data_IF_983312567346
#
_entry.id   IF_983312567346
#
_cell.length_a   1.000
_cell.length_b   1.000
_cell.length_c   1.000
_cell.angle_alpha   90.00
_cell.angle_beta   90.00
_cell.angle_gamma   90.00
#
_symmetry.space_group_name_H-M   'P 1'
#
loop_
_entity.id
_entity.type
_entity.pdbx_description
1 polymer ?
#
# COMPACT_ATOMS: atom_id res chain seq x y z
N UNK A 1 3.07 17.10 3.27
CA UNK A 1 3.40 15.60 2.88
C UNK A 1 4.94 15.34 2.78
N UNK A 2 5.50 14.55 3.55
CA UNK A 2 6.83 14.20 2.95
C UNK A 2 7.05 13.74 1.57
N UNK A 3 7.41 13.78 0.37
CA UNK A 3 7.62 12.83 -0.93
C UNK A 3 8.58 11.73 -0.68
N UNK A 4 8.32 10.68 -0.91
CA UNK A 4 9.01 9.15 -0.83
C UNK A 4 9.34 9.05 -2.64
N UNK A 5 10.75 8.64 -2.43
CA UNK A 5 11.15 8.30 -3.38
C UNK A 5 11.29 6.53 -3.99
N UNK A 6 10.82 6.49 -5.42
CA UNK A 6 11.08 5.12 -6.18
C UNK A 6 12.52 5.30 -6.90
N UNK A 7 13.50 4.46 -6.18
CA UNK A 7 14.21 4.92 -6.99
C UNK A 7 14.49 3.44 -7.97
N UNK A 8 14.25 3.47 -9.35
CA UNK A 8 14.80 2.62 -9.82
C UNK A 8 16.00 2.21 -10.50
N UNK A 9 16.58 1.33 -10.97
CA UNK A 9 17.71 0.51 -11.57
C UNK A 9 17.10 0.85 -13.03
N UNK A 10 18.26 1.17 -13.78
CA UNK A 10 18.54 0.79 -15.82
C UNK A 10 18.22 -0.76 -15.76
N UNK A 11 19.20 -1.29 -16.02
CA UNK A 11 20.02 -2.50 -16.46
C UNK A 11 19.46 -3.56 -16.09
N UNK A 12 18.94 -4.38 -16.76
CA UNK A 12 18.50 -6.03 -16.07
C UNK A 12 16.93 -5.48 -14.99
N UNK A 13 16.55 -4.44 -14.81
CA UNK A 13 15.22 -3.70 -14.43
C UNK A 13 14.01 -3.30 -15.13
N UNK A 14 14.41 -2.18 -16.34
CA UNK A 14 13.89 -1.69 -16.95
C UNK A 14 14.13 -2.23 -18.34
N UNK A 15 15.37 -2.21 -18.39
CA UNK A 15 15.68 -2.68 -20.07
C UNK A 15 16.70 -3.92 -19.61
N UNK A 16 16.61 -4.94 -20.81
CA UNK A 16 17.43 -5.95 -20.42
C UNK A 16 18.93 -5.71 -20.87
N UNK A 17 19.46 -6.62 -19.85
CA UNK A 17 21.23 -6.60 -19.52
C UNK A 17 21.87 -7.58 -21.03
N UNK A 18 22.59 -6.98 -21.90
CA UNK A 18 23.57 -7.87 -22.65
C UNK A 18 24.33 -8.74 -22.11
N UNK A 19 24.04 -10.12 -21.92
CA UNK A 19 24.68 -11.19 -21.54
C UNK A 19 26.55 -11.44 -21.66
N UNK A 20 26.82 -11.07 -22.63
CA UNK A 20 28.34 -10.46 -22.71
C UNK A 20 29.05 -9.41 -22.19
N UNK A 21 28.60 -8.25 -22.83
CA UNK A 21 29.23 -7.18 -22.26
C UNK A 21 28.70 -6.24 -21.46
N UNK A 22 27.60 -6.64 -21.04
CA UNK A 22 26.67 -5.63 -20.14
C UNK A 22 26.75 -4.27 -20.32
N UNK A 23 27.23 -4.06 -21.77
CA UNK A 23 26.39 -2.34 -21.86
C UNK A 23 25.36 -2.62 -22.82
N UNK A 24 24.29 -1.53 -22.91
CA UNK A 24 23.72 -0.91 -24.21
C UNK A 24 23.86 0.03 -24.88
N UNK A 25 25.08 -0.10 -25.60
CA UNK A 25 25.75 0.85 -26.08
C UNK A 25 25.26 1.47 -27.54
N UNK A 26 24.06 0.55 -28.10
CA UNK A 26 23.75 0.81 -29.77
C UNK A 26 22.10 0.86 -29.20
N UNK A 27 21.17 1.20 -30.37
CA UNK A 27 19.27 0.86 -30.27
C UNK A 27 19.06 -0.28 -30.95
N UNK A 28 19.89 -1.14 -30.72
CA UNK A 28 19.71 -2.73 -31.59
C UNK A 28 19.49 -3.32 -30.28
N UNK A 29 20.67 -3.35 -29.25
CA UNK A 29 20.53 -3.45 -27.75
C UNK A 29 19.29 -3.12 -27.27
N UNK A 30 18.93 -2.03 -27.29
CA UNK A 30 17.68 -1.62 -26.61
C UNK A 30 16.39 -2.79 -26.18
N UNK A 31 16.45 -3.34 -25.12
CA UNK A 31 14.97 -3.99 -25.35
C UNK A 31 14.45 -4.01 -23.77
N UNK A 32 13.11 -3.28 -23.76
CA UNK A 32 12.52 -3.28 -22.68
C UNK A 32 12.04 -4.93 -21.77
N UNK A 33 12.44 -5.00 -20.54
CA UNK A 33 12.00 -6.02 -19.78
C UNK A 33 10.57 -6.07 -19.72
N UNK A 34 9.33 -7.46 -20.49
CA UNK A 34 8.75 -7.59 -20.16
C UNK A 34 7.75 -6.99 -18.60
N UNK A 35 6.60 -5.89 -19.39
CA UNK A 35 5.76 -5.61 -18.52
C UNK A 35 6.43 -3.75 -17.76
N UNK A 36 7.49 -4.03 -18.04
CA UNK A 36 8.33 -2.69 -17.47
C UNK A 36 7.50 -1.48 -18.25
N UNK A 37 7.34 -0.69 -19.34
CA UNK A 37 6.43 -0.10 -19.84
C UNK A 37 5.04 -0.01 -19.17
N UNK A 38 4.58 -0.80 -19.25
CA UNK A 38 2.56 -0.80 -18.88
C UNK A 38 2.90 -0.49 -16.86
N UNK A 39 3.81 -1.39 -16.58
CA UNK A 39 3.99 -0.80 -15.12
C UNK A 39 4.59 0.56 -14.89
N UNK A 40 5.24 0.98 -15.19
CA UNK A 40 6.27 2.15 -14.96
C UNK A 40 4.90 3.15 -15.28
N UNK A 41 4.08 3.14 -16.60
CA UNK A 41 3.35 3.99 -16.90
C UNK A 41 1.90 4.00 -15.70
N UNK A 42 1.54 2.76 -15.43
CA UNK A 42 0.58 2.84 -14.15
C UNK A 42 0.74 3.10 -12.87
N UNK A 43 2.18 3.02 -12.57
CA UNK A 43 2.97 4.02 -11.30
C UNK A 43 2.92 5.51 -11.43
N UNK A 44 2.98 5.98 -12.74
CA UNK A 44 3.16 7.81 -12.88
C UNK A 44 1.94 8.21 -11.71
N UNK A 45 0.97 7.72 -12.23
CA UNK A 45 0.06 8.65 -10.96
C UNK A 45 0.21 8.53 -9.52
N UNK A 46 1.32 8.29 -9.14
CA UNK A 46 2.07 8.10 -7.67
C UNK A 46 2.91 9.81 -7.33
N UNK A 47 2.87 10.02 -8.63
CA UNK A 47 3.95 11.08 -8.62
C UNK A 47 3.44 12.72 -7.88
N UNK A 48 2.46 12.62 -7.30
CA UNK A 48 1.55 13.08 -6.29
C UNK A 48 2.67 12.53 -4.37
N UNK A 49 2.82 11.79 -4.23
CA UNK A 49 3.49 10.91 -3.45
C UNK A 49 4.90 10.77 -3.65
N UNK A 50 5.47 10.19 -4.70
CA UNK A 50 6.70 9.43 -4.98
C UNK A 50 7.37 10.97 -5.83
N UNK A 51 8.65 10.98 -5.93
CA UNK A 51 9.74 11.46 -6.69
C UNK A 51 10.72 10.40 -7.34
N UNK A 52 10.11 9.88 -8.89
CA UNK A 52 11.01 8.94 -9.37
C UNK A 52 12.38 9.22 -9.98
N UNK A 53 12.53 8.23 -9.27
CA UNK A 53 14.33 8.60 -9.44
C UNK A 53 15.11 7.20 -10.22
N UNK A 54 15.95 7.35 -11.87
CA UNK A 54 16.58 6.73 -11.96
C UNK A 54 18.00 6.35 -11.34
N UNK A 55 18.23 5.52 -11.19
CA UNK A 55 19.83 5.02 -10.42
C UNK A 55 20.51 4.21 -10.69
N UNK A 56 21.89 4.24 -11.50
CA UNK A 56 22.21 3.67 -12.53
C UNK A 56 23.79 3.34 -12.27
N UNK A 57 24.21 2.34 -12.64
CA UNK A 57 25.72 2.29 -12.51
C UNK A 57 26.54 1.92 -14.22
N UNK A 58 27.26 2.81 -14.56
CA UNK A 58 27.47 2.77 -16.36
C UNK A 58 28.91 3.08 -16.08
N UNK A 59 29.96 1.33 -15.98
CA UNK A 59 30.92 0.99 -16.12
C UNK A 59 31.54 1.23 -17.11
N UNK A 60 32.55 2.60 -16.80
CA UNK A 60 33.55 3.31 -17.81
C UNK A 60 32.76 4.22 -18.50
N UNK A 61 31.65 4.40 -17.97
CA UNK A 61 31.25 4.94 -19.11
C UNK A 61 31.45 6.94 -19.54
N UNK A 62 31.92 7.22 -20.65
CA UNK A 62 32.99 8.05 -20.62
C UNK A 62 34.25 7.78 -21.67
N UNK A 63 34.66 6.35 -21.21
CA UNK A 63 35.97 6.04 -22.03
C UNK A 63 36.13 5.73 -23.12
N UNK A 64 37.05 4.91 -23.67
CA UNK A 64 37.26 4.75 -25.28
C UNK A 64 36.10 3.29 -25.12
N UNK A 65 36.05 2.66 -24.44
CA UNK A 65 35.77 1.26 -24.01
C UNK A 65 34.07 1.51 -24.38
N UNK A 66 33.33 2.44 -23.69
CA UNK A 66 31.87 2.45 -23.41
C UNK A 66 31.72 4.34 -23.83
N UNK A 67 31.98 5.00 -25.00
CA UNK A 67 31.73 6.54 -25.54
C UNK A 67 30.27 6.36 -25.13
N UNK A 68 30.37 7.92 -24.74
CA UNK A 68 28.71 9.02 -24.66
C UNK A 68 27.88 8.76 -26.07
N UNK A 69 28.62 8.91 -26.74
CA UNK A 69 27.85 8.75 -28.23
C UNK A 69 26.93 7.68 -28.20
N UNK A 70 27.70 6.37 -27.69
CA UNK A 70 26.80 5.03 -28.02
C UNK A 70 25.73 5.18 -27.07
N UNK A 71 25.87 5.46 -25.60
CA UNK A 71 25.55 5.34 -24.75
C UNK A 71 23.77 5.93 -24.69
N UNK A 72 23.95 7.48 -24.81
CA UNK A 72 23.22 8.49 -25.05
C UNK A 72 21.83 8.28 -25.78
N UNK A 73 22.46 7.80 -27.27
CA UNK A 73 21.47 7.52 -28.06
C UNK A 73 20.10 6.41 -27.46
N UNK A 74 20.90 5.33 -27.13
CA UNK A 74 19.58 3.94 -26.17
C UNK A 74 19.02 4.63 -25.02
N UNK A 75 19.80 4.98 -24.47
CA UNK A 75 19.40 6.20 -22.99
C UNK A 75 18.15 6.67 -23.26
N UNK A 76 18.41 7.72 -24.01
CA UNK A 76 17.53 8.90 -24.37
C UNK A 76 16.33 8.04 -25.23
N UNK A 77 16.40 7.09 -26.21
CA UNK A 77 15.25 6.62 -26.29
C UNK A 77 14.51 5.66 -25.51
N UNK A 78 15.20 5.40 -24.70
CA UNK A 78 14.07 4.50 -22.92
C UNK A 78 13.77 5.59 -22.65
N UNK A 79 14.07 6.73 -22.50
CA UNK A 79 13.35 7.67 -21.78
C UNK A 79 12.03 8.33 -22.13
N UNK A 80 12.46 8.48 -23.52
CA UNK A 80 11.32 8.89 -24.55
C UNK A 80 10.19 8.15 -24.57
N UNK A 81 10.42 6.70 -24.85
CA UNK A 81 9.37 6.00 -24.75
C UNK A 81 8.52 5.39 -23.93
N UNK A 82 8.97 5.62 -22.38
CA UNK A 82 8.42 6.01 -21.27
C UNK A 82 7.83 7.44 -20.86
N UNK A 83 8.19 8.54 -21.45
CA UNK A 83 7.60 9.57 -21.52
C UNK A 83 6.40 9.85 -22.42
N UNK A 84 6.37 9.14 -23.40
CA UNK A 84 5.46 9.05 -24.69
C UNK A 84 4.10 8.11 -23.72
N UNK A 85 4.59 7.37 -23.05
CA UNK A 85 3.69 6.19 -22.08
C UNK A 85 2.92 6.49 -20.80
N UNK A 86 3.46 8.12 -20.30
CA UNK A 86 3.01 9.02 -19.14
C UNK A 86 4.16 9.05 -18.53
N UNK A 87 5.46 8.06 -18.37
CA UNK A 87 5.93 7.81 -16.78
C UNK A 87 7.20 8.98 -17.48
N UNK A 88 7.90 9.38 -16.39
CA UNK A 88 8.72 10.31 -16.41
C UNK A 88 9.56 10.32 -15.11
N UNK A 89 11.12 9.90 -15.26
CA UNK A 89 11.72 10.49 -14.34
C UNK A 89 12.08 11.40 -13.72
N UNK A 90 11.97 11.98 -12.56
CA UNK A 90 12.50 13.62 -11.41
C UNK A 90 13.44 13.68 -11.38
N UNK A 91 14.62 12.66 -11.63
CA UNK A 91 16.06 12.65 -11.73
C UNK A 91 16.61 11.61 -12.33
N UNK A 92 17.42 11.79 -12.53
CA UNK A 92 18.73 10.34 -13.27
C UNK A 92 19.94 10.34 -12.80
N UNK A 93 20.20 10.06 -11.88
CA UNK A 93 21.53 9.47 -11.35
C UNK A 93 22.19 8.23 -11.96
N UNK A 94 23.38 8.75 -12.13
CA UNK A 94 24.46 8.18 -13.18
C UNK A 94 25.61 7.82 -12.94
N UNK A 95 25.91 6.48 -12.00
CA UNK A 95 27.50 6.99 -11.74
C UNK A 95 28.48 5.61 -13.26
N UNK A 96 29.12 6.78 -12.91
CA UNK A 96 30.41 6.34 -14.40
C UNK A 96 31.26 5.31 -14.29
N UNK A 97 31.83 5.43 -12.55
CA UNK A 97 33.37 4.71 -12.06
C UNK A 97 33.04 3.38 -12.15
N UNK A 98 34.45 2.95 -12.63
CA UNK A 98 34.55 1.53 -12.11
C UNK A 98 34.55 0.92 -11.00
N UNK A 99 34.11 -0.62 -10.43
CA UNK A 99 34.36 -1.10 -8.93
C UNK A 99 35.55 -0.62 -8.28
N UNK A 100 37.02 -0.73 -9.18
CA UNK A 100 37.84 -0.34 -8.71
C UNK A 100 38.76 0.91 -8.18
N UNK A 101 37.68 1.67 -8.75
CA UNK A 101 37.70 3.31 -8.23
C UNK A 101 37.21 3.60 -6.97
N UNK A 102 36.49 2.55 -6.32
CA UNK A 102 35.49 2.67 -4.95
C UNK A 102 34.87 4.00 -5.08
N UNK A 103 34.22 4.55 -5.96
CA UNK A 103 33.60 5.93 -6.08
C UNK A 103 32.28 5.82 -4.86
N UNK A 104 32.18 6.80 -4.09
CA UNK A 104 31.18 6.85 -3.31
C UNK A 104 30.01 6.92 -3.06
N UNK A 105 29.76 7.35 -5.45
CA UNK A 105 28.60 7.43 -5.96
C UNK A 105 28.17 6.27 -6.48
N UNK A 106 29.14 5.37 -6.64
CA UNK A 106 28.60 3.92 -7.04
C UNK A 106 27.82 3.03 -5.95
N UNK A 107 26.68 2.86 -6.66
CA UNK A 107 25.78 1.80 -5.72
C UNK A 107 26.20 0.44 -5.31
N UNK A 108 26.58 0.22 -4.12
CA UNK A 108 25.71 0.38 -3.07
C UNK A 108 25.62 1.61 -2.33
N UNK A 109 27.07 2.70 -2.63
CA UNK A 109 26.92 3.50 -1.75
C UNK A 109 26.02 5.03 -2.26
N UNK A 110 25.85 5.87 -1.29
CA UNK A 110 25.15 6.49 -1.30
C UNK A 110 25.01 8.17 -1.90
N UNK A 111 26.40 8.31 -2.11
CA UNK A 111 27.12 9.59 -2.76
C UNK A 111 25.76 10.65 -3.81
N UNK A 112 25.45 9.27 -4.90
CA UNK A 112 24.59 9.71 -5.45
C UNK A 112 23.25 10.57 -5.11
N UNK A 113 22.83 10.49 -3.75
CA UNK A 113 21.62 10.83 -3.03
C UNK A 113 21.77 11.68 -1.98
N UNK A 114 22.74 12.48 -1.78
CA UNK A 114 22.74 13.29 -1.06
C UNK A 114 22.06 14.23 -0.42
N UNK A 115 21.27 14.87 -2.10
CA UNK A 115 20.42 15.69 -2.02
C UNK A 115 18.96 14.79 -1.05
N UNK A 116 19.17 13.96 -1.00
CA UNK A 116 17.42 13.22 -0.17
C UNK A 116 18.23 12.68 1.15
N UNK A 117 19.57 13.07 1.44
CA UNK A 117 19.86 12.62 2.70
C UNK A 117 19.98 13.58 3.65
N UNK A 118 18.97 13.03 5.39
CA UNK A 118 19.01 14.55 5.93
C UNK A 118 18.01 15.61 5.69
N UNK A 119 17.29 15.44 4.50
CA UNK A 119 16.38 16.70 4.01
C UNK A 119 15.12 15.99 4.06
N UNK A 120 14.61 16.99 5.28
CA UNK A 120 12.95 16.57 5.66
C UNK A 120 11.80 16.44 5.09
N UNK A 121 11.92 17.30 3.56
CA UNK A 121 11.24 16.93 2.53
C UNK A 121 11.00 15.68 1.85
N UNK A 122 11.74 14.88 2.07
CA UNK A 122 11.70 13.39 1.52
C UNK A 122 11.56 12.24 2.84
N UNK A 123 10.84 11.28 2.87
CA UNK A 123 10.73 10.10 3.73
C UNK A 123 11.58 9.02 3.06
N UNK A 124 12.68 8.82 3.56
CA UNK A 124 13.49 7.77 3.14
C UNK A 124 13.06 6.59 3.30
N UNK A 125 12.46 6.42 4.90
CA UNK A 125 12.20 5.10 5.26
C UNK A 125 11.16 4.45 4.70
N UNK A 126 9.57 5.65 3.78
CA UNK A 126 8.97 4.53 3.17
C UNK A 126 9.65 4.83 1.73
N UNK A 127 10.37 5.09 1.10
CA UNK A 127 11.14 5.34 0.08
C UNK A 127 11.61 3.89 -0.17
N UNK A 128 11.31 3.43 -1.86
CA UNK A 128 11.81 2.08 -2.44
C UNK A 128 12.53 1.84 -3.16
N UNK A 129 13.39 1.18 -2.96
CA UNK A 129 14.87 0.95 -4.18
C UNK A 129 14.32 -0.31 -5.05
N UNK A 130 13.86 -0.46 -6.23
CA UNK A 130 14.16 -1.56 -7.13
C UNK A 130 15.05 -1.73 -7.85
N UNK A 131 15.33 -2.95 -7.83
CA UNK A 131 16.86 -3.31 -8.87
C UNK A 131 17.13 -5.00 -8.75
N UNK A 132 17.95 -5.73 -9.74
CA UNK A 132 17.78 -7.14 -10.19
C UNK A 132 19.02 -7.36 -9.41
N UNK A 133 19.59 -6.68 -8.62
CA UNK A 133 20.89 -6.86 -7.97
C UNK A 133 21.14 -6.85 -6.67
N UNK A 134 22.03 -7.55 -5.97
CA UNK A 134 22.47 -7.69 -4.39
C UNK A 134 22.81 -5.87 -3.70
N UNK A 135 23.51 -5.77 -4.79
CA UNK A 135 23.66 -3.84 -4.83
C UNK A 135 22.98 -2.86 -4.86
N UNK A 136 21.56 -3.13 -5.36
CA UNK A 136 20.39 -2.54 -4.77
C UNK A 136 19.77 -2.70 -3.74
N UNK A 137 19.48 -3.41 -3.26
CA UNK A 137 19.05 -3.77 -2.09
C UNK A 137 19.95 -3.74 -0.77
N UNK A 138 21.38 -3.83 -1.11
CA UNK A 138 22.53 -3.11 -0.37
C UNK A 138 22.44 -1.69 0.04
N UNK A 139 22.13 -0.92 -1.25
CA UNK A 139 21.81 0.74 -1.87
C UNK A 139 20.44 1.02 -0.36
N UNK A 140 18.99 -0.05 -0.50
CA UNK A 140 18.02 0.27 -0.22
C UNK A 140 18.43 0.41 1.62
N UNK A 141 19.36 -0.74 2.00
CA UNK A 141 19.71 -0.62 3.22
C UNK A 141 20.56 0.77 3.33
N UNK A 142 21.36 0.87 3.65
CA UNK A 142 22.26 2.19 3.43
C UNK A 142 21.69 3.46 3.48
N UNK A 143 20.61 3.90 2.53
CA UNK A 143 19.21 5.00 2.64
C UNK A 143 18.67 4.86 3.65
N UNK A 144 18.60 3.87 4.47
CA UNK A 144 17.21 3.78 5.20
C UNK A 144 15.86 3.59 4.97
N UNK A 145 15.74 2.98 3.42
CA UNK A 145 14.96 2.77 2.40
C UNK A 145 14.23 1.30 2.77
N UNK A 146 13.00 0.92 1.71
CA UNK A 146 12.81 -0.36 1.49
C UNK A 146 13.20 -0.88 0.36
N UNK A 147 13.17 -2.27 0.13
CA UNK A 147 14.09 -2.63 -1.50
C UNK A 147 12.60 -3.74 -2.07
N UNK A 148 12.64 -3.77 -2.97
CA UNK A 148 12.30 -4.61 -4.35
C UNK A 148 12.99 -5.32 -4.72
N UNK A 149 13.57 -6.80 -4.71
CA UNK A 149 14.50 -7.11 -5.27
C UNK A 149 13.58 -8.01 -6.81
N UNK A 150 14.07 -7.49 -7.84
CA UNK A 150 13.35 -8.10 -9.22
C UNK A 150 13.85 -9.26 -9.68
N UNK A 151 13.97 -10.48 -9.54
CA UNK A 151 14.70 -11.30 -9.37
C UNK A 151 13.66 -12.26 -10.37
N UNK A 152 13.49 -12.74 -11.30
CA UNK A 152 13.26 -13.38 -12.73
C UNK A 152 12.99 -14.62 -12.90
N UNK A 153 14.39 -15.43 -12.32
CA UNK A 153 14.57 -17.05 -12.52
C UNK A 153 14.84 -17.41 -10.50
N UNK A 154 14.91 -16.49 -9.95
CA UNK A 154 14.70 -16.99 -8.62
C UNK A 154 16.27 -17.05 -8.00
N UNK A 155 17.18 -16.55 -8.65
CA UNK A 155 18.67 -16.84 -8.29
C UNK A 155 19.38 -15.88 -7.82
N UNK A 156 18.99 -14.98 -7.71
CA UNK A 156 19.44 -13.61 -6.96
C UNK A 156 18.71 -13.39 -5.47
N UNK A 157 17.21 -14.30 -5.52
CA UNK A 157 16.96 -14.19 -3.90
C UNK A 157 17.86 -14.87 -2.99
N UNK A 158 18.76 -16.09 -3.51
CA UNK A 158 19.34 -17.32 -2.64
C UNK A 158 20.48 -16.26 -1.96
N UNK A 159 20.91 -15.22 -2.36
CA UNK A 159 22.01 -14.34 -1.46
C UNK A 159 21.56 -13.30 -1.06
N UNK A 160 20.17 -13.12 -0.73
CA UNK A 160 19.70 -11.69 0.07
C UNK A 160 18.54 -12.38 0.79
N UNK A 161 18.80 -11.84 2.19
CA UNK A 161 18.23 -12.19 3.26
C UNK A 161 16.61 -11.25 3.42
N UNK A 162 15.73 -11.80 2.58
CA UNK A 162 14.12 -11.12 2.21
C UNK A 162 13.35 -10.99 4.24
N UNK A 163 12.93 -9.94 3.97
CA UNK A 163 12.50 -9.05 5.67
C UNK A 163 11.28 -8.56 4.95
N UNK A 164 10.57 -8.07 5.72
CA UNK A 164 9.54 -6.98 5.74
C UNK A 164 9.82 -5.90 4.81
N UNK A 165 11.04 -5.27 5.15
CA UNK A 165 11.98 -3.94 4.50
C UNK A 165 12.43 -4.80 2.85
N UNK A 166 12.79 -5.71 3.01
CA UNK A 166 13.56 -6.50 1.24
C UNK A 166 12.44 -7.77 1.20
N UNK A 167 11.65 -7.19 -0.22
CA UNK A 167 10.70 -8.40 -0.81
C UNK A 167 11.62 -8.89 -1.90
N UNK A 168 11.11 -10.06 -2.92
CA UNK A 168 11.48 -10.06 -3.62
C UNK A 168 10.20 -10.31 -4.53
N UNK A 169 10.39 -9.82 -6.19
CA UNK A 169 9.12 -9.94 -7.26
C UNK A 169 9.92 -10.86 -8.58
N UNK A 170 9.14 -11.55 -9.06
CA UNK A 170 9.41 -12.16 -10.47
C UNK A 170 8.82 -11.52 -11.66
N UNK A 171 8.45 -10.22 -11.70
CA UNK A 171 7.38 -9.91 -12.81
C UNK A 171 7.30 -8.22 -12.42
N UNK A 172 7.00 -7.16 -13.65
CA UNK A 172 6.79 -5.85 -13.41
C UNK A 172 5.80 -5.86 -12.55
N UNK A 173 4.58 -6.22 -13.02
CA UNK A 173 3.76 -6.92 -12.36
C UNK A 173 3.12 -6.71 -11.00
N UNK A 174 3.62 -7.53 -10.25
CA UNK A 174 4.21 -7.92 -8.84
C UNK A 174 4.88 -6.45 -8.43
N UNK A 175 6.10 -5.96 -8.89
CA UNK A 175 6.28 -4.84 -8.29
C UNK A 175 5.69 -3.65 -8.61
N UNK A 176 4.84 -3.76 -9.71
CA UNK A 176 3.75 -2.26 -9.61
C UNK A 176 2.51 -2.44 -8.86
N UNK A 177 2.32 -4.13 -8.39
CA UNK A 177 1.29 -4.00 -7.05
C UNK A 177 1.98 -3.94 -5.62
N UNK A 178 3.10 -4.34 -5.32
CA UNK A 178 3.47 -3.58 -4.43
C UNK A 178 3.55 -2.81 -3.98
N UNK A 179 4.61 -1.71 -4.91
CA UNK A 179 4.72 -0.29 -4.98
C UNK A 179 3.08 0.44 -4.15
N UNK A 180 1.88 0.00 -5.19
CA UNK A 180 0.93 0.32 -4.56
C UNK A 180 -0.07 0.19 -3.24
N UNK A 181 0.34 -1.24 -3.05
CA UNK A 181 0.03 -1.56 -1.62
C UNK A 181 0.44 -0.45 -0.53
N UNK A 182 2.03 -0.13 -0.59
CA UNK A 182 2.32 0.69 0.18
C UNK A 182 1.50 2.64 0.37
N UNK A 183 0.91 2.63 -0.44
CA UNK A 183 0.05 3.37 -0.57
C UNK A 183 -1.36 3.59 0.15
N UNK A 184 -1.74 2.20 0.06
CA UNK A 184 -2.85 2.16 0.49
C UNK A 184 -2.98 1.54 2.54
N UNK A 185 -1.70 2.16 3.13
CA UNK A 185 -1.61 1.70 4.76
C UNK A 185 -1.48 3.61 4.89
N UNK A 186 -2.70 3.46 5.70
CA UNK A 186 -2.93 4.64 6.57
C UNK A 186 -3.23 4.63 8.00
N UNK A 187 -2.11 5.49 9.29
CA UNK A 187 -2.86 5.21 10.43
C UNK A 187 -3.20 7.04 10.55
N UNK A 188 -4.32 6.51 11.50
CA UNK A 188 -5.05 7.50 12.27
C UNK A 188 -4.19 7.46 14.16
N UNK A 189 -4.37 8.78 14.05
CA UNK A 189 -3.59 9.30 15.33
C UNK A 189 -5.11 10.06 16.14
N UNK A 190 -6.10 9.55 17.01
CA UNK A 190 -7.08 11.00 17.78
C UNK A 190 -6.82 10.62 18.93
N UNK A 191 -6.64 11.82 19.50
CA UNK A 191 -6.50 12.02 20.88
C UNK A 191 -8.03 13.13 21.41
N UNK A 192 -8.37 13.14 22.47
CA UNK A 192 -9.42 13.51 22.86
C UNK A 192 -9.28 14.14 24.72
N UNK A 193 -10.14 14.52 25.23
CA UNK A 193 -9.98 14.38 26.81
C UNK A 193 -10.51 12.64 27.21
N UNK A 194 -11.23 12.21 26.70
CA UNK A 194 -11.78 10.93 26.89
C UNK A 194 -11.07 9.50 26.47
N UNK A 195 -10.19 9.77 25.10
CA UNK A 195 -9.37 8.95 24.68
C UNK A 195 -8.39 8.89 23.80
N UNK A 196 -7.41 8.05 24.04
CA UNK A 196 -6.23 8.37 22.76
C UNK A 196 -6.03 7.14 21.95
N UNK A 197 -6.05 7.39 20.97
CA UNK A 197 -6.12 6.35 19.88
C UNK A 197 -5.29 6.51 19.12
N UNK A 198 -4.86 5.08 18.44
CA UNK A 198 -4.21 4.91 17.22
C UNK A 198 -5.13 3.51 16.37
N UNK A 199 -4.95 4.03 15.36
CA UNK A 199 -5.57 3.10 13.67
C UNK A 199 -4.85 3.36 12.77
N UNK A 200 -4.40 1.47 12.34
CA UNK A 200 -3.33 1.28 11.48
C UNK A 200 -4.55 0.52 10.49
N UNK A 201 -4.72 1.14 9.31
CA UNK A 201 -5.20 -0.07 8.38
C UNK A 201 -4.54 0.16 7.26
N UNK A 202 -4.39 -1.17 6.19
CA UNK A 202 -3.63 -1.27 5.28
C UNK A 202 -4.66 -2.27 4.75
N UNK A 203 -5.18 -1.93 3.44
CA UNK A 203 -6.10 -2.14 2.66
C UNK A 203 -5.48 -3.18 1.52
N UNK A 204 -4.09 -3.55 1.65
CA UNK A 204 -3.76 -5.20 0.68
C UNK A 204 -3.27 -5.89 2.16
N UNK A 205 -3.35 -5.78 3.17
CA UNK A 205 -3.04 -7.12 3.78
C UNK A 205 -1.48 -6.76 4.44
N UNK A 206 -0.80 -6.06 4.16
CA UNK A 206 0.54 -6.14 4.42
C UNK A 206 0.97 -5.46 5.83
N UNK A 207 0.11 -5.13 6.68
CA UNK A 207 0.07 -4.06 7.95
C UNK A 207 0.40 -4.68 8.92
N UNK A 208 0.28 -4.29 10.27
CA UNK A 208 0.28 -4.72 11.31
C UNK A 208 -1.30 -4.97 12.03
N UNK A 209 -1.10 -6.12 12.38
CA UNK A 209 -2.21 -6.60 12.98
C UNK A 209 -2.91 -6.43 14.74
N UNK A 210 -4.21 -6.26 15.06
CA UNK A 210 -4.18 -6.50 16.40
C UNK A 210 -5.36 -5.35 16.83
N UNK A 211 -6.05 -5.53 17.66
CA UNK A 211 -6.65 -4.40 18.99
C UNK A 211 -6.70 -4.50 20.17
N UNK A 212 -6.35 -3.48 20.82
CA UNK A 212 -6.12 -3.55 22.29
C UNK A 212 -7.35 -2.06 22.87
N UNK A 213 -8.52 -2.13 22.99
CA UNK A 213 -9.28 -1.42 23.32
C UNK A 213 -9.74 -1.59 24.90
N UNK A 214 -9.01 -2.18 25.76
CA UNK A 214 -9.51 -2.60 27.05
C UNK A 214 -10.62 -2.90 27.33
N UNK A 215 -11.59 -3.62 26.21
CA UNK A 215 -13.40 -4.26 25.98
C UNK A 215 -12.44 -5.46 25.28
N UNK A 216 -12.76 -6.80 25.84
CA UNK A 216 -12.10 -7.50 24.96
C UNK A 216 -12.84 -8.65 24.48
N UNK A 217 -14.43 -8.12 24.19
CA UNK A 217 -15.20 -8.78 23.45
C UNK A 217 -15.13 -7.79 21.91
N UNK A 218 -15.29 -6.48 22.68
CA UNK A 218 -14.68 -5.32 21.25
C UNK A 218 -13.46 -5.55 20.35
N UNK A 219 -12.74 -6.07 21.48
CA UNK A 219 -10.83 -6.28 20.45
C UNK A 219 -11.61 -7.75 19.79
N UNK A 220 -12.04 -9.04 20.44
CA UNK A 220 -12.34 -9.73 19.55
C UNK A 220 -13.85 -9.25 18.02
N UNK A 221 -14.32 -8.71 18.11
CA UNK A 221 -14.87 -8.22 16.95
C UNK A 221 -14.39 -7.11 16.08
N UNK A 222 -13.32 -6.19 16.29
CA UNK A 222 -12.54 -5.97 15.58
C UNK A 222 -11.59 -7.22 14.99
N UNK A 223 -11.12 -7.91 15.45
CA UNK A 223 -10.01 -9.42 15.00
C UNK A 223 -10.76 -10.03 14.23
N UNK A 224 -12.38 -9.68 13.91
CA UNK A 224 -13.04 -10.36 12.75
C UNK A 224 -12.81 -9.67 11.51
N UNK A 225 -13.08 -7.77 11.45
CA UNK A 225 -12.15 -7.13 10.62
C UNK A 225 -11.19 -7.70 9.92
N UNK A 226 -10.42 -8.03 10.80
CA UNK A 226 -8.69 -8.13 10.18
C UNK A 226 -8.59 -9.42 9.81
N UNK A 227 -8.88 -10.48 10.17
CA UNK A 227 -8.88 -11.94 10.06
C UNK A 227 -9.67 -12.00 8.09
N UNK A 228 -10.92 -11.18 7.85
CA UNK A 228 -12.07 -12.08 7.03
C UNK A 228 -12.34 -11.01 5.97
N UNK A 229 -11.60 -9.51 6.12
CA UNK A 229 -11.28 -8.88 4.89
C UNK A 229 -10.57 -9.11 4.17
N UNK A 230 -9.28 -9.33 4.50
CA UNK A 230 -8.43 -9.05 3.60
C UNK A 230 -7.27 -7.93 3.06
N UNK A 231 -7.94 -7.20 4.41
CA UNK A 231 -6.92 -6.22 5.34
C UNK A 231 -6.22 -6.20 6.16
N UNK A 232 -5.22 -5.41 6.76
CA UNK A 232 -4.61 -5.57 7.83
C UNK A 232 -5.37 -4.17 8.81
N UNK A 233 -5.48 -4.70 10.28
CA UNK A 233 -5.87 -3.57 11.29
C UNK A 233 -5.28 -3.87 12.17
N UNK A 234 -4.80 -2.63 13.15
CA UNK A 234 -4.34 -2.54 14.57
C UNK A 234 -4.89 -1.15 14.77
N UNK A 235 -5.88 -1.71 15.70
CA UNK A 235 -6.25 -0.94 16.92
C UNK A 235 -5.94 -0.70 18.30
N UNK A 236 -5.12 0.35 18.55
CA UNK A 236 -5.06 0.60 19.86
C UNK A 236 -5.84 2.18 20.69
N UNK A 237 -6.40 1.82 21.94
CA UNK A 237 -7.44 2.43 22.39
C UNK A 237 -7.29 2.77 24.00
N UNK A 238 -6.81 3.47 24.60
CA UNK A 238 -7.11 4.28 26.10
C UNK A 238 -7.68 5.21 26.06
N UNK A 239 -9.26 4.41 26.98
CA UNK A 239 -10.19 5.72 26.94
C UNK A 239 -10.53 5.29 28.48
N UNK A 240 -11.55 6.55 28.87
CA UNK A 240 -12.00 6.18 30.05
C UNK A 240 -13.70 5.52 30.50
N UNK A 241 -12.94 4.15 30.47
CA UNK A 241 -13.80 3.17 30.58
C UNK A 241 -13.95 2.87 32.07
N UNK A 242 -14.22 3.75 33.20
CA UNK A 242 -14.30 4.06 34.71
C UNK A 242 -16.06 5.04 34.25
N UNK A 243 -15.81 5.41 33.08
CA UNK A 243 -17.54 6.16 32.83
C UNK A 243 -18.39 5.39 32.29
N UNK A 244 -17.69 4.69 31.26
CA UNK A 244 -18.68 3.50 30.18
C UNK A 244 -17.71 3.30 28.99
N UNK A 245 -18.47 2.64 28.42
CA UNK A 245 -17.53 1.92 26.60
C UNK A 245 -18.01 2.76 25.66
N UNK A 246 -18.70 3.96 25.82
CA UNK A 246 -19.62 4.79 24.74
C UNK A 246 -18.43 5.51 24.03
N UNK A 247 -17.62 5.97 24.89
CA UNK A 247 -16.37 7.02 24.02
C UNK A 247 -15.58 6.33 22.94
N UNK A 248 -14.81 5.33 23.92
CA UNK A 248 -14.10 4.03 23.72
C UNK A 248 -14.41 3.44 21.86
N UNK A 249 -16.05 3.07 22.12
CA UNK A 249 -16.27 2.53 20.98
C UNK A 249 -16.66 3.52 19.98
N UNK A 250 -17.27 4.36 20.27
CA UNK A 250 -17.56 5.58 19.09
C UNK A 250 -16.40 6.06 18.44
N UNK A 251 -15.41 6.39 19.30
CA UNK A 251 -14.12 7.49 18.69
C UNK A 251 -13.40 6.27 18.27
N UNK A 252 -13.20 4.99 18.16
CA UNK A 252 -12.53 4.20 17.82
C UNK A 252 -13.34 4.10 16.11
N UNK A 253 -14.52 3.55 16.03
CA UNK A 253 -15.43 4.05 15.18
C UNK A 253 -14.87 4.76 13.90
N UNK A 254 -15.00 5.99 14.58
CA UNK A 254 -14.75 7.24 13.83
C UNK A 254 -12.95 7.25 13.34
N UNK A 255 -11.87 7.16 14.26
CA UNK A 255 -10.94 7.02 13.47
C UNK A 255 -10.75 5.42 12.02
N UNK A 256 -11.47 4.41 12.97
CA UNK A 256 -11.35 3.34 12.00
C UNK A 256 -12.14 3.71 10.47
N UNK A 257 -13.40 4.55 10.71
CA UNK A 257 -13.68 4.87 9.42
C UNK A 257 -12.99 6.31 8.26
N UNK A 258 -12.01 6.86 9.17
CA UNK A 258 -11.60 8.23 8.64
C UNK A 258 -10.23 7.32 8.18
N UNK A 259 -9.50 6.25 8.54
CA UNK A 259 -8.27 5.54 8.36
C UNK A 259 -8.56 4.61 6.80
N UNK A 260 -9.80 4.03 6.84
CA UNK A 260 -10.53 3.54 5.96
C UNK A 260 -10.82 4.59 4.56
N UNK A 261 -11.38 5.36 5.27
CA UNK A 261 -11.83 6.00 3.79
C UNK A 261 -10.68 7.18 3.10
N UNK A 262 -9.59 7.46 4.17
CA UNK A 262 -7.65 7.84 3.57
C UNK A 262 -7.40 6.63 2.57
N UNK A 263 -7.15 5.66 3.00
CA UNK A 263 -6.69 4.39 2.46
C UNK A 263 -7.28 4.07 0.93
N UNK A 264 -8.76 4.70 0.91
CA UNK A 264 -9.45 4.13 -0.41
C UNK A 264 -8.75 4.95 -1.47
N UNK A 265 -8.12 6.25 -1.07
CA UNK A 265 -7.15 7.31 -1.72
C UNK A 265 -8.29 7.87 -3.09
N UNK A 266 -8.38 8.27 -4.55
CA UNK A 266 -8.80 8.45 -5.69
C UNK A 266 -9.98 7.61 -5.99
N UNK A 267 -9.98 6.52 -5.32
CA UNK A 267 -11.31 5.45 -5.76
C UNK A 267 -11.00 5.13 -6.98
N UNK A 268 -10.13 5.16 -8.08
CA UNK A 268 -10.09 4.29 -8.87
C UNK A 268 -9.61 2.88 -9.05
N UNK A 269 -10.53 2.54 -10.01
CA UNK A 269 -10.04 1.09 -10.32
C UNK A 269 -10.65 0.00 -8.99
N UNK A 270 -12.10 0.67 -7.93
CA UNK A 270 -12.63 -0.05 -6.81
C UNK A 270 -13.24 -0.68 -7.54
N UNK A 271 -13.63 -2.17 -6.84
CA UNK A 271 -14.75 -2.94 -6.90
C UNK A 271 -15.87 -2.41 -6.15
N UNK A 272 -15.99 -0.62 -5.01
CA UNK A 272 -16.77 -0.21 -4.73
C UNK A 272 -17.71 -0.90 -4.04
N UNK A 273 -18.42 -2.19 -3.88
CA UNK A 273 -19.46 -3.31 -3.69
C UNK A 273 -19.36 -4.15 -3.18
N UNK A 274 -20.04 -4.86 -2.22
CA UNK A 274 -19.74 -5.93 -1.26
C UNK A 274 -21.27 -6.67 -0.47
N UNK A 275 -21.32 -7.60 0.27
CA UNK A 275 -22.13 -8.65 0.64
C UNK A 275 -22.10 -9.63 1.70
N UNK A 276 -22.50 -10.57 1.77
CA UNK A 276 -23.22 -11.58 2.75
C UNK A 276 -23.03 -12.37 3.47
N UNK A 277 -22.87 -13.17 4.46
CA UNK A 277 -22.89 -14.87 4.98
C UNK A 277 -23.40 -15.15 6.25
N UNK A 278 -23.63 -16.89 6.24
CA UNK A 278 -23.96 -17.34 7.57
C UNK A 278 -23.32 -17.43 8.52
N UNK A 279 -23.89 -17.55 10.24
CA UNK A 279 -23.17 -17.72 10.93
C UNK A 279 -23.85 -18.63 12.24
N UNK A 280 -23.19 -20.03 12.03
CA UNK A 280 -24.61 -20.86 12.20
C UNK A 280 -25.89 -21.01 12.37
N UNK A 281 -26.64 -20.59 13.07
CA UNK A 281 -28.35 -20.25 12.94
C UNK A 281 -28.36 -19.03 12.40
N UNK A 282 -27.25 -18.30 12.79
CA UNK A 282 -28.01 -16.38 12.14
C UNK A 282 -27.33 -16.68 11.06
N UNK A 283 -27.90 -15.55 10.38
CA UNK A 283 -27.60 -14.91 9.18
C UNK A 283 -27.47 -13.50 8.90
N UNK A 284 -26.24 -12.83 8.46
CA UNK A 284 -25.94 -11.67 8.02
C UNK A 284 -26.18 -11.08 6.81
N UNK A 285 -26.44 -9.64 6.35
CA UNK A 285 -26.17 -9.28 4.92
C UNK A 285 -25.87 -7.81 5.65
N UNK A 286 -24.42 -7.44 4.87
CA UNK A 286 -23.93 -6.37 4.62
C UNK A 286 -23.93 -5.48 3.57
N UNK A 287 -24.72 -4.68 3.07
CA UNK A 287 -24.11 -3.89 1.86
C UNK A 287 -23.73 -3.18 2.11
N UNK A 288 -22.22 -2.72 1.27
CA UNK A 288 -21.28 -1.46 1.21
C UNK A 288 -21.15 -0.48 -0.04
N UNK A 289 -21.41 0.86 -0.20
CA UNK A 289 -20.90 1.87 -0.95
C UNK A 289 -20.38 2.43 -1.03
N UNK A 290 -19.07 2.62 -1.67
CA UNK A 290 -18.19 3.50 -1.46
C UNK A 290 -18.30 4.51 -2.18
N UNK A 291 -19.71 5.13 -1.92
CA UNK A 291 -20.24 5.96 -2.98
C UNK A 291 -19.70 7.86 -2.47
N UNK A 292 -18.84 7.55 -1.82
CA UNK A 292 -19.15 9.11 -0.75
C UNK A 292 -19.99 9.78 -0.26
N UNK A 293 -20.97 9.56 -0.01
CA UNK A 293 -21.98 9.81 0.44
C UNK A 293 -22.38 9.04 1.61
N UNK A 294 -22.55 8.98 2.86
CA UNK A 294 -22.96 8.25 4.24
C UNK A 294 -24.42 8.32 4.15
N UNK A 295 -25.13 7.17 4.39
CA UNK A 295 -26.37 6.74 4.50
C UNK A 295 -26.33 5.36 5.11
N UNK A 296 -27.22 4.84 6.68
CA UNK A 296 -26.76 4.22 7.23
C UNK A 296 -28.07 3.40 7.57
N UNK A 297 -28.08 2.36 7.02
CA UNK A 297 -30.15 1.39 7.70
C UNK A 297 -29.28 0.42 8.97
N UNK A 298 -29.79 -0.16 9.29
CA UNK A 298 -29.66 -1.31 10.76
C UNK A 298 -30.94 -1.87 11.09
N UNK A 299 -30.80 -3.39 11.01
CA UNK A 299 -31.71 -4.01 10.94
C UNK A 299 -31.64 -5.16 11.48
N UNK A 300 -31.30 -4.97 12.79
CA UNK A 300 -30.81 -6.19 13.68
C UNK A 300 -31.37 -5.80 15.09
N UNK A 301 -31.76 -7.06 15.72
CA UNK A 301 -32.90 -7.09 17.06
C UNK A 301 -31.95 -8.01 18.19
N UNK A 302 -31.17 -7.54 18.93
CA UNK A 302 -30.85 -8.07 19.86
C UNK A 302 -32.09 -8.24 21.64
N UNK A 303 -31.59 -9.26 21.79
CA UNK A 303 -32.59 -9.82 22.62
C UNK A 303 -31.85 -9.48 24.31
N UNK A 304 -30.68 -9.40 24.22
CA UNK A 304 -29.59 -9.39 25.39
C UNK A 304 -29.59 -7.86 25.32
N UNK A 305 -29.15 -7.42 26.60
CA UNK A 305 -28.60 -5.90 26.98
C UNK A 305 -27.37 -5.86 26.59
N UNK A 306 -26.26 -6.91 27.53
CA UNK A 306 -25.16 -6.80 26.95
C UNK A 306 -24.85 -8.54 26.16
N UNK A 307 -23.46 -8.38 25.91
CA UNK A 307 -22.55 -9.47 24.77
C UNK A 307 -21.19 -9.22 25.86
N UNK A 308 -20.36 -9.86 26.27
CA UNK A 308 -19.44 -10.25 26.71
C UNK A 308 -19.19 -8.98 27.45
N UNK A 309 -18.15 -7.82 27.54
CA UNK A 309 -18.06 -6.91 28.17
C UNK A 309 -18.93 -5.29 27.28
N UNK A 310 -19.86 -5.79 26.32
CA UNK A 310 -19.85 -4.72 25.62
C UNK A 310 -21.55 -4.54 25.35
N UNK A 311 -22.26 -3.60 25.39
CA UNK A 311 -24.28 -3.18 25.60
C UNK A 311 -24.63 -3.49 24.30
N UNK A 312 -25.56 -4.04 23.91
CA UNK A 312 -25.78 -4.34 22.14
C UNK A 312 -26.28 -2.55 21.67
N UNK A 313 -26.69 -2.28 22.19
CA UNK A 313 -27.11 -0.75 21.93
C UNK A 313 -25.98 0.17 21.43
N UNK A 314 -24.74 -0.49 21.71
CA UNK A 314 -23.50 0.31 20.77
C UNK A 314 -23.13 -0.15 19.39
N UNK A 315 -23.51 -1.38 19.01
CA UNK A 315 -23.13 -1.85 17.83
C UNK A 315 -23.36 -1.32 16.25
N UNK A 316 -25.34 -0.64 16.60
CA UNK A 316 -25.38 -0.22 15.82
C UNK A 316 -24.82 1.69 15.86
N UNK A 317 -24.54 1.85 17.02
CA UNK A 317 -23.75 3.64 17.26
C UNK A 317 -22.82 3.25 16.22
N UNK A 318 -21.70 2.45 16.92
CA UNK A 318 -20.71 1.88 15.80
C UNK A 318 -20.21 1.60 14.47
N UNK A 319 -21.29 1.43 14.26
CA UNK A 319 -21.31 1.27 12.49
C UNK A 319 -21.97 2.61 12.10
N UNK A 320 -22.66 3.13 12.47
CA UNK A 320 -23.34 4.63 12.03
C UNK A 320 -22.23 5.01 12.40
N UNK A 321 -21.28 5.62 13.46
CA UNK A 321 -20.17 6.55 13.49
C UNK A 321 -19.16 6.20 12.24
N UNK A 322 -18.95 4.91 11.93
CA UNK A 322 -17.70 4.16 11.18
C UNK A 322 -18.37 4.30 9.84
N UNK A 323 -19.15 4.39 9.31
CA UNK A 323 -20.28 4.68 8.16
C UNK A 323 -20.09 6.05 7.70
N UNK A 324 -20.27 7.23 9.13
CA UNK A 324 -20.30 8.25 8.63
C UNK A 324 -18.89 8.94 8.17
N UNK A 325 -18.08 8.39 9.37
CA UNK A 325 -16.78 8.89 9.15
C UNK A 325 -15.70 8.48 7.47
N UNK A 326 -16.39 7.00 7.47
CA UNK A 326 -16.14 6.49 6.03
C UNK A 326 -16.39 7.03 4.78
N UNK A 327 -17.38 7.79 5.29
CA UNK A 327 -18.54 8.23 3.81
C UNK A 327 -18.80 7.34 2.75
N UNK A 328 -19.66 6.21 3.39
CA UNK A 328 -20.03 5.32 2.33
C UNK A 328 -21.18 5.15 3.48
N UNK A 329 -22.11 4.55 1.87
CA UNK A 329 -23.64 3.55 2.25
C UNK A 329 -23.27 2.09 2.91
N UNK A 330 -23.96 2.06 3.96
CA UNK A 330 -23.86 0.93 5.21
C UNK A 330 -25.21 0.43 5.25
N UNK A 331 -25.49 -0.68 5.08
CA UNK A 331 -27.26 -1.34 5.18
C UNK A 331 -26.50 -2.74 5.81
N UNK A 332 -27.09 -2.70 7.33
CA UNK A 332 -26.67 -3.99 8.15
C UNK A 332 -27.97 -4.79 7.96
N UNK A 333 -28.54 -6.02 8.00
CA UNK A 333 -29.77 -6.77 8.10
C UNK A 333 -29.07 -8.24 9.31
N UNK A 334 -29.32 -8.74 9.89
CA UNK A 334 -29.06 -10.22 10.70
C UNK A 334 -29.80 -10.55 11.59
N UNK A 335 -30.19 -11.66 11.19
CA UNK A 335 -31.80 -12.29 12.33
C UNK A 335 -30.78 -14.21 12.69
N UNK A 336 -31.25 -14.18 13.95
CA UNK A 336 -30.69 -15.39 14.61
C UNK A 336 -31.17 -15.86 16.21
N UNK A 337 -30.67 -16.57 16.67
CA UNK A 337 -30.94 -16.96 18.51
C UNK A 337 -30.04 -16.35 19.23
N UNK A 338 -28.82 -16.57 19.03
CA UNK A 338 -27.43 -16.34 19.39
C UNK A 338 -27.61 -15.21 19.05
N UNK A 339 -27.29 -14.02 20.26
CA UNK A 339 -27.03 -12.25 20.15
C UNK A 339 -25.26 -12.97 19.92
N UNK A 340 -24.84 -13.39 20.46
CA UNK A 340 -23.24 -13.19 20.13
C UNK A 340 -22.79 -13.06 18.90
N UNK A 341 -23.17 -15.00 18.35
CA UNK A 341 -23.59 -15.35 16.96
C UNK A 341 -23.90 -14.16 16.20
N UNK A 342 -24.99 -13.59 15.99
CA UNK A 342 -25.56 -12.10 15.86
C UNK A 342 -24.78 -11.18 15.14
N UNK A 343 -23.95 -10.55 16.58
CA UNK A 343 -22.86 -9.60 16.18
C UNK A 343 -21.16 -10.01 15.67
N UNK A 344 -21.55 -10.90 15.94
CA UNK A 344 -19.78 -11.60 15.11
C UNK A 344 -20.16 -12.35 13.66
N UNK A 345 -21.46 -12.26 13.16
CA UNK A 345 -22.03 -12.98 12.16
C UNK A 345 -21.61 -11.30 10.91
N UNK A 346 -22.52 -10.31 11.95
CA UNK A 346 -22.45 -8.77 11.46
C UNK A 346 -21.26 -8.41 10.86
N UNK A 347 -20.47 -8.25 11.75
CA UNK A 347 -18.62 -7.96 11.82
C UNK A 347 -17.96 -9.04 10.74
N UNK A 348 -18.09 -10.20 10.87
CA UNK A 348 -17.78 -11.13 9.61
C UNK A 348 -18.04 -10.95 8.07
N UNK A 349 -19.65 -10.41 8.22
CA UNK A 349 -19.82 -10.07 7.37
C UNK A 349 -19.59 -8.52 6.54
N UNK A 350 -19.38 -7.75 7.39
CA UNK A 350 -19.16 -6.42 7.44
C UNK A 350 -17.43 -7.01 6.60
N UNK A 351 -16.77 -7.53 7.45
CA UNK A 351 -15.33 -7.30 6.95
C UNK A 351 -15.07 -8.13 5.68
N UNK A 352 -15.99 -9.28 5.10
CA UNK A 352 -15.84 -9.76 3.68
C UNK A 352 -16.53 -8.86 2.38
N UNK A 353 -17.76 -7.56 3.16
CA UNK A 353 -18.58 -6.77 2.25
C UNK A 353 -17.47 -5.54 1.99
N UNK A 354 -16.53 -5.33 2.71
CA UNK A 354 -15.11 -4.32 2.98
C UNK A 354 -14.04 -4.66 2.03
N UNK A 355 -13.66 -6.00 2.19
CA UNK A 355 -12.78 -6.68 1.45
C UNK A 355 -13.27 -6.85 -0.20
N UNK A 356 -14.37 -7.56 -0.55
CA UNK A 356 -14.62 -7.21 -1.61
C UNK A 356 -14.46 -5.72 -2.41
N UNK A 357 -15.05 -4.42 -2.01
CA UNK A 357 -15.95 -3.38 -1.65
C UNK A 357 -14.07 -2.60 -2.38
N UNK A 358 -12.71 -2.56 -1.14
CA UNK A 358 -11.98 -2.61 -1.47
C UNK A 358 -10.82 -2.76 -2.42
N UNK A 359 -11.20 -4.00 -3.18
CA UNK A 359 -10.66 -4.47 -4.66
C UNK A 359 -10.44 -3.43 -5.34
N UNK A 360 -8.97 -3.83 -5.90
CA UNK A 360 -8.39 -2.40 -6.66
C UNK A 360 -8.02 -2.95 -7.96
N UNK A 361 -8.60 -2.92 -9.15
CA UNK A 361 -7.55 -3.39 -10.46
C UNK A 361 -7.43 -2.02 -10.49
N UNK A 362 -5.64 -2.38 -10.38
CA UNK A 362 -4.27 -1.52 -10.62
C UNK A 362 -4.47 -1.00 -12.11
N UNK A 363 -4.89 -1.67 -13.14
CA UNK A 363 -4.62 -1.14 -14.56
C UNK A 363 -6.16 -0.90 -15.26
N UNK A 364 -6.75 -0.59 -14.13
CA UNK A 364 -8.15 0.55 -14.47
C UNK A 364 -8.45 1.74 -13.37
N UNK A 365 -8.16 2.91 -14.63
CA UNK A 365 -8.37 4.12 -14.63
C UNK A 365 -10.04 4.74 -14.24
N UNK A 366 -10.63 3.33 -14.82
CA UNK A 366 -11.77 4.14 -14.51
C UNK A 366 -12.40 4.16 -12.80
N UNK A 367 -13.15 5.23 -12.70
CA UNK A 367 -13.80 5.55 -11.65
C UNK A 367 -15.44 5.24 -11.62
N UNK A 368 -15.61 4.13 -10.56
CA UNK A 368 -16.34 3.26 -10.84
C UNK A 368 -17.69 4.27 -10.26
N UNK A 369 -18.10 4.95 -11.26
CA UNK A 369 -19.06 6.06 -11.48
C UNK A 369 -19.61 6.36 -12.46
N UNK A 370 -21.16 6.59 -13.18
CA UNK A 370 -21.56 7.04 -14.33
C UNK A 370 -21.59 8.83 -13.99
N UNK A 371 -21.23 9.06 -12.60
CA UNK A 371 -21.09 10.46 -12.30
C UNK A 371 -19.83 11.21 -12.67
N UNK A 372 -18.98 10.63 -13.12
CA UNK A 372 -17.62 10.78 -13.30
C UNK A 372 -16.62 11.61 -11.41
N UNK A 373 -17.51 11.63 -10.49
CA UNK A 373 -17.56 11.80 -8.93
C UNK A 373 -17.86 10.44 -7.94
N UNK A 374 -17.12 10.22 -7.19
CA UNK A 374 -17.36 9.36 -5.93
C UNK A 374 -17.58 10.39 -4.09
#
# INVERSE_FOLDING_TARGET
>A
MKKKLLIIDRDGTIIEEPPVDFQVDSLEKLQFVPGAITSLSSLARLDDEYLFVLATNQDGLGTLSFPEETFYPAHNKMLKTLEGEGFTFDRQLIDRSKPEDNSPCRKPSTGMFDEFIGNDDYDLDNSIVIGDRVTDVQLAANLGCKSILFDRDGTTRQSVELTDRCVAASSWSEIAEMVRASSRRVTIERMTRETEISVTVDLDGHGPHGADTGLHFFDHMLSQIDHHSGCSLKVTCKGDLEVDEHHTMEDVAIALGQALGQALGDKKGLARYGFALPMDECEAMVLIDLGGRADFVWDVNFTREYVGDTPTEMYPHFFKSLCHAMNCNLHIRASGENNHHLIEGVFKAFARALGMAVKRNVFSDILPSSKGTL
#
